data_IF_393336643271
#
_entry.id   IF_393336643271
#
_cell.length_a   1.000
_cell.length_b   1.000
_cell.length_c   1.000
_cell.angle_alpha   90.00
_cell.angle_beta   90.00
_cell.angle_gamma   90.00
#
_symmetry.space_group_name_H-M   'P 1'
#
loop_
_entity.id
_entity.type
_entity.pdbx_description
1 polymer ?
#
# COMPACT_ATOMS: atom_id res chain seq x y z
N UNK A 1 -0.53 -17.64 36.19
CA UNK A 1 0.03 -16.63 34.94
C UNK A 1 -1.61 -16.09 34.88
N UNK A 2 -1.14 -14.75 35.44
CA UNK A 2 -1.82 -13.19 34.87
C UNK A 2 -2.73 -13.14 33.99
N UNK A 3 -4.31 -12.90 33.77
CA UNK A 3 -4.39 -13.05 31.79
C UNK A 3 -4.24 -11.11 31.64
N UNK A 4 -4.12 -10.44 33.05
CA UNK A 4 -4.06 -8.90 32.48
C UNK A 4 -2.48 -8.97 31.89
N UNK A 5 -1.43 -9.95 31.54
CA UNK A 5 0.22 -9.36 31.63
C UNK A 5 -0.26 -10.03 30.48
N UNK A 6 -1.13 -11.47 30.03
CA UNK A 6 -0.85 -11.70 28.89
C UNK A 6 -1.52 -11.10 27.76
N UNK A 7 -2.58 -9.87 28.19
CA UNK A 7 -3.28 -9.20 27.32
C UNK A 7 -2.32 -8.22 27.20
N UNK A 8 -1.45 -7.50 27.76
CA UNK A 8 -0.44 -6.27 27.93
C UNK A 8 1.01 -7.09 26.59
N UNK A 9 1.11 -8.18 26.65
CA UNK A 9 2.10 -8.28 26.17
C UNK A 9 1.30 -8.30 24.74
N UNK A 10 -0.01 -9.59 24.45
CA UNK A 10 -0.19 -9.26 23.06
C UNK A 10 -0.85 -7.90 22.95
N UNK A 11 -1.28 -7.04 23.67
CA UNK A 11 -1.16 -5.66 23.30
C UNK A 11 0.14 -4.68 22.87
N UNK A 12 1.43 -4.88 23.08
CA UNK A 12 2.72 -4.64 22.80
C UNK A 12 2.69 -5.14 21.77
N UNK A 13 2.67 -6.75 21.70
CA UNK A 13 3.27 -7.15 20.19
C UNK A 13 2.33 -6.52 19.14
N UNK A 14 0.73 -6.39 19.48
CA UNK A 14 -0.08 -5.52 17.97
C UNK A 14 0.27 -4.21 17.55
N UNK A 15 0.92 -2.85 18.90
CA UNK A 15 1.01 -2.28 18.41
C UNK A 15 2.75 -1.90 17.84
N UNK A 16 3.41 -2.69 18.78
CA UNK A 16 4.84 -3.09 17.67
C UNK A 16 4.50 -3.55 16.38
N UNK A 17 3.63 -4.42 15.78
CA UNK A 17 3.28 -4.92 14.29
C UNK A 17 2.70 -3.88 14.06
N UNK A 18 1.72 -3.01 14.51
CA UNK A 18 1.11 -1.85 14.05
C UNK A 18 1.95 -0.72 13.60
N UNK A 19 3.27 -0.40 14.57
CA UNK A 19 3.87 0.33 13.91
C UNK A 19 5.24 -0.15 12.82
N UNK A 20 5.12 -1.22 12.86
CA UNK A 20 6.19 -1.93 11.98
C UNK A 20 5.31 -1.82 10.21
N UNK A 21 4.07 -1.52 10.12
CA UNK A 21 3.07 -1.71 9.12
C UNK A 21 3.06 -0.48 8.77
N UNK A 22 2.92 0.55 9.56
CA UNK A 22 2.89 1.64 9.28
C UNK A 22 4.05 2.33 8.99
N UNK A 23 5.30 2.15 9.27
CA UNK A 23 6.44 2.28 8.75
C UNK A 23 6.73 1.89 7.48
N UNK A 24 6.29 0.29 7.29
CA UNK A 24 6.57 -0.43 5.57
C UNK A 24 5.41 1.11 4.43
N UNK A 25 4.28 1.10 4.94
CA UNK A 25 3.50 2.05 4.48
C UNK A 25 3.79 3.24 3.76
N UNK A 26 3.93 3.91 4.85
CA UNK A 26 4.50 5.49 4.55
C UNK A 26 6.02 5.21 3.70
N UNK A 27 7.17 4.15 3.82
CA UNK A 27 8.00 4.13 3.47
C UNK A 27 7.87 4.01 1.65
N UNK A 28 6.81 2.96 1.18
CA UNK A 28 6.22 2.25 -0.10
C UNK A 28 5.82 3.67 -0.63
N UNK A 29 4.85 4.61 0.08
CA UNK A 29 3.87 5.80 -0.29
C UNK A 29 4.76 6.65 -0.82
N UNK A 30 5.90 7.11 0.16
CA UNK A 30 7.11 8.16 -0.44
C UNK A 30 7.93 7.52 -1.90
N UNK A 31 8.33 6.51 -1.51
CA UNK A 31 9.04 5.68 -2.83
C UNK A 31 7.64 6.15 -4.43
N UNK A 32 6.70 5.42 -3.90
CA UNK A 32 5.96 5.45 -5.42
C UNK A 32 5.55 7.16 -5.59
N UNK A 33 5.27 7.72 -4.61
CA UNK A 33 5.07 9.66 -4.86
C UNK A 33 6.75 10.01 -5.82
N UNK A 34 7.53 10.01 -4.78
CA UNK A 34 8.58 10.41 -5.79
C UNK A 34 9.15 10.10 -6.80
N UNK A 35 8.46 8.92 -7.49
CA UNK A 35 8.83 8.44 -8.52
C UNK A 35 7.59 8.44 -9.56
N UNK A 36 7.23 9.79 -10.01
CA UNK A 36 5.65 10.15 -10.60
C UNK A 36 5.15 9.07 -11.60
N UNK A 37 6.13 8.80 -12.14
CA UNK A 37 5.77 7.23 -13.54
C UNK A 37 5.29 6.03 -12.65
N UNK A 38 5.87 5.38 -11.37
CA UNK A 38 5.42 4.27 -10.89
C UNK A 38 4.32 4.74 -9.99
N UNK A 39 4.03 5.44 -9.19
CA UNK A 39 3.05 5.78 -8.85
C UNK A 39 1.40 6.10 -9.97
N UNK A 40 1.91 6.77 -11.04
CA UNK A 40 0.70 6.92 -12.38
C UNK A 40 0.53 5.41 -13.11
N UNK A 41 1.76 4.15 -13.05
CA UNK A 41 1.41 2.96 -13.39
C UNK A 41 0.30 2.32 -12.12
N UNK A 42 0.72 2.77 -10.87
CA UNK A 42 -0.10 1.75 -9.59
C UNK A 42 -1.67 2.34 -9.86
N UNK A 43 -1.69 3.68 -9.97
CA UNK A 43 -3.48 4.47 -10.66
C UNK A 43 -3.77 3.00 -11.45
N UNK A 44 -3.32 2.90 -12.82
CA UNK A 44 -3.47 2.42 -13.55
C UNK A 44 -3.79 0.76 -13.85
N UNK A 45 -3.19 0.27 -13.03
CA UNK A 45 -3.64 -1.12 -12.23
C UNK A 45 -5.01 -1.16 -11.63
N UNK A 46 -4.60 -0.04 -10.64
CA UNK A 46 -6.41 -0.04 -10.05
C UNK A 46 -7.43 0.11 -11.30
N UNK A 47 -7.36 1.27 -11.79
CA UNK A 47 -8.17 1.37 -12.65
C UNK A 47 -8.81 0.24 -13.72
N UNK A 48 -7.88 -0.27 -13.87
CA UNK A 48 -8.05 -1.84 -15.11
C UNK A 48 -8.62 -2.73 -14.33
N UNK A 49 -8.57 -3.07 -12.90
CA UNK A 49 -8.67 -4.33 -12.24
C UNK A 49 -7.65 -5.39 -12.35
N UNK A 50 -6.27 -4.68 -12.41
CA UNK A 50 -5.06 -5.65 -12.95
C UNK A 50 -5.04 -6.30 -11.51
N UNK A 51 -4.24 -7.89 -11.29
CA UNK A 51 -4.36 -8.31 -10.22
C UNK A 51 -2.83 -8.39 -10.08
N UNK A 52 -1.93 -7.39 -10.29
CA UNK A 52 -0.57 -7.51 -10.12
C UNK A 52 0.20 -6.29 -10.18
N UNK A 53 0.88 -5.76 -9.51
CA UNK A 53 1.96 -4.37 -9.69
C UNK A 53 3.11 -4.82 -9.15
N UNK A 54 4.19 -4.01 -9.68
CA UNK A 54 5.47 -4.63 -9.57
C UNK A 54 6.33 -2.71 -9.72
N UNK A 55 7.43 -2.45 -8.97
CA UNK A 55 7.92 -1.54 -9.44
C UNK A 55 9.30 -1.86 -8.85
N UNK A 56 10.13 -1.29 -9.67
CA UNK A 56 12.09 -1.42 -9.35
C UNK A 56 12.32 -0.30 -8.55
N UNK A 57 12.77 0.60 -7.65
CA UNK A 57 13.45 2.02 -7.33
C UNK A 57 14.72 1.96 -8.18
N UNK A 58 14.90 3.40 -8.41
CA UNK A 58 16.41 3.46 -8.78
C UNK A 58 17.40 3.45 -7.71
N UNK A 59 17.09 3.23 -6.33
CA UNK A 59 17.65 2.69 -5.23
C UNK A 59 17.96 0.97 -5.52
N UNK A 60 17.58 -0.20 -6.15
CA UNK A 60 17.53 -1.44 -6.55
C UNK A 60 16.26 -1.83 -5.38
N UNK A 61 15.52 -1.36 -4.82
CA UNK A 61 14.36 -1.65 -3.84
C UNK A 61 13.20 -2.05 -4.71
N UNK A 62 12.88 -3.39 -4.56
CA UNK A 62 11.77 -3.60 -5.13
C UNK A 62 10.48 -3.62 -4.38
N UNK A 63 9.37 -3.16 -5.13
CA UNK A 63 7.84 -2.91 -4.80
C UNK A 63 7.09 -3.87 -5.18
N UNK A 64 6.05 -4.85 -4.84
CA UNK A 64 5.38 -5.66 -5.59
C UNK A 64 3.88 -5.87 -4.81
N UNK A 65 3.05 -5.77 -5.51
CA UNK A 65 1.67 -6.00 -5.01
C UNK A 65 0.74 -6.85 -5.57
N UNK A 66 0.10 -7.73 -4.78
CA UNK A 66 -0.50 -8.80 -5.69
C UNK A 66 -2.48 -8.38 -4.97
N UNK A 67 -3.39 -8.00 -5.79
CA UNK A 67 -4.62 -7.62 -5.77
C UNK A 67 -5.43 -8.44 -6.19
N UNK A 68 -6.09 -9.22 -5.13
CA UNK A 68 -7.10 -9.73 -4.70
C UNK A 68 -8.92 -9.30 -4.58
N UNK A 69 -9.04 -9.03 -5.75
CA UNK A 69 -10.38 -8.55 -6.04
C UNK A 69 -11.79 -8.93 -5.06
N UNK A 70 -11.46 -10.16 -5.59
CA UNK A 70 -12.79 -11.33 -4.73
C UNK A 70 -12.62 -10.91 -3.49
N UNK A 71 -11.16 -10.89 -2.41
CA UNK A 71 -11.25 -10.87 -1.07
C UNK A 71 -11.08 -9.41 -0.48
N UNK A 72 -11.32 -8.82 -1.47
CA UNK A 72 -10.90 -7.49 -1.50
C UNK A 72 -9.44 -6.97 -0.53
N UNK A 73 -8.29 -8.01 -1.10
CA UNK A 73 -7.32 -7.67 -0.04
C UNK A 73 -5.83 -7.32 -1.21
N UNK A 74 -4.96 -6.91 -0.56
CA UNK A 74 -3.50 -6.31 -1.43
C UNK A 74 -2.23 -7.24 -0.34
N UNK A 75 -1.44 -7.87 -1.11
CA UNK A 75 -0.31 -8.21 -0.44
C UNK A 75 0.67 -7.23 -1.27
N UNK A 76 1.05 -6.70 -0.42
CA UNK A 76 2.86 -5.78 0.03
C UNK A 76 4.03 -6.50 -0.31
N UNK A 77 5.19 -6.41 -1.32
CA UNK A 77 5.57 -7.02 -0.50
C UNK A 77 6.92 -6.11 -0.75
N UNK A 78 8.19 -5.59 0.44
CA UNK A 78 9.21 -4.14 0.33
C UNK A 78 9.93 -5.52 1.24
N UNK A 79 11.36 -5.51 0.52
CA UNK A 79 12.55 -5.71 1.42
C UNK A 79 12.03 -6.64 2.07
N UNK A 80 11.70 -8.10 1.65
CA UNK A 80 11.20 -9.44 1.90
C UNK A 80 10.42 -9.51 3.10
N UNK A 81 9.87 -7.79 3.62
CA UNK A 81 8.71 -7.97 4.43
C UNK A 81 7.53 -7.92 4.04
N UNK A 82 6.33 -8.80 4.20
CA UNK A 82 4.92 -9.18 3.51
C UNK A 82 3.78 -8.59 4.14
N UNK A 83 3.23 -7.54 4.05
CA UNK A 83 2.25 -6.92 4.14
C UNK A 83 0.88 -7.06 3.79
N UNK A 84 -0.17 -7.88 4.33
CA UNK A 84 -1.25 -7.89 3.70
C UNK A 84 -3.04 -6.61 4.65
N UNK A 85 -3.15 -6.09 3.32
CA UNK A 85 -4.16 -5.25 3.86
C UNK A 85 -5.41 -5.13 3.10
N UNK A 86 -6.57 -5.02 3.63
CA UNK A 86 -7.49 -4.56 3.05
C UNK A 86 -7.23 -3.62 2.08
N UNK A 87 -8.25 -3.57 0.74
CA UNK A 87 -8.28 -3.08 -0.10
C UNK A 87 -8.54 -1.40 0.04
N UNK A 88 -9.66 -1.33 1.06
CA UNK A 88 -9.88 -0.03 2.04
C UNK A 88 -8.42 0.32 2.69
N UNK A 89 -7.90 0.01 3.48
CA UNK A 89 -6.75 0.50 3.87
C UNK A 89 -5.71 0.81 2.82
N UNK A 90 -5.37 -0.32 1.61
CA UNK A 90 -4.63 0.70 0.88
C UNK A 90 -4.73 1.90 0.33
N UNK A 91 -6.13 2.04 0.22
CA UNK A 91 -6.62 2.68 -0.61
C UNK A 91 -6.51 4.01 0.31
N UNK A 92 -6.62 4.20 1.58
CA UNK A 92 -6.66 5.45 2.67
C UNK A 92 -5.25 5.37 2.71
N UNK A 93 -4.15 4.49 2.47
CA UNK A 93 -2.54 4.95 2.48
C UNK A 93 -2.13 6.25 1.98
N UNK A 94 -1.57 7.27 2.52
CA UNK A 94 -1.24 8.59 2.39
C UNK A 94 -0.60 9.26 0.71
N UNK A 95 -0.49 8.09 0.12
CA UNK A 95 -0.76 7.66 -1.09
C UNK A 95 -1.79 8.99 -1.57
N UNK A 96 -3.31 9.01 -0.81
CA UNK A 96 -4.46 9.34 -1.60
C UNK A 96 -3.89 11.15 -1.36
N UNK A 97 -3.47 11.87 -0.21
CA UNK A 97 -3.24 13.10 -0.15
C UNK A 97 -2.45 13.53 -1.25
N UNK A 98 -1.67 13.12 -1.87
CA UNK A 98 -1.81 13.55 -3.64
C UNK A 98 -2.45 12.75 -4.86
N UNK A 99 -3.10 11.55 -4.62
CA UNK A 99 -4.57 11.43 -5.50
C UNK A 99 -5.06 12.38 -5.79
N UNK A 100 -5.42 13.27 -4.82
CA UNK A 100 -5.93 14.63 -5.25
C UNK A 100 -5.12 15.76 -6.09
N UNK A 101 -3.95 15.41 -6.04
CA UNK A 101 -2.94 16.06 -6.95
C UNK A 101 -2.88 15.57 -8.46
N UNK A 102 -2.31 14.36 -8.09
CA UNK A 102 -1.98 13.27 -9.48
C UNK A 102 -3.33 13.25 -10.28
N UNK A 103 -4.77 12.93 -9.67
CA UNK A 103 -5.87 11.97 -10.36
C UNK A 103 -6.77 13.53 -10.67
N UNK A 104 -6.45 14.35 -11.83
CA UNK A 104 -7.50 14.99 -12.68
C UNK A 104 -8.13 14.02 -12.77
N UNK A 105 -8.75 12.88 -12.17
CA UNK A 105 -9.67 12.07 -12.96
C UNK A 105 -10.57 12.36 -13.78
N UNK A 106 -11.21 13.58 -13.63
CA UNK A 106 -12.03 14.10 -14.13
C UNK A 106 -11.82 14.67 -15.78
N UNK A 107 -10.60 14.62 -16.12
CA UNK A 107 -9.51 14.88 -17.17
C UNK A 107 -9.41 13.37 -18.20
N UNK A 108 -9.75 12.54 -17.33
CA UNK A 108 -8.86 11.21 -18.02
C UNK A 108 -9.91 10.47 -18.63
N UNK A 109 -11.63 10.93 -18.13
CA UNK A 109 -12.20 10.54 -18.82
C UNK A 109 -12.05 11.10 -20.41
N UNK A 110 -11.44 10.49 -21.18
CA UNK A 110 -11.51 10.28 -22.52
C UNK A 110 -13.24 10.69 -22.74
N UNK A 111 -13.63 11.62 -23.68
CA UNK A 111 -14.99 11.67 -24.13
C UNK A 111 -15.30 10.27 -25.36
N UNK A 112 -15.99 9.75 -25.62
CA UNK A 112 -15.96 8.74 -26.26
C UNK A 112 -16.31 9.41 -28.13
#
# INVERSE_FOLDING_TARGET
MNETSALYQTSLARVGVEEDKGSILEQVGHSLVSQGDAFRRLQLVLLKNESFYSYNSLLGTSVTMKLDWEKEEVTLTYLDSELILSMEDFRYMEIYEDWGKGLDIQKMRVED
#
